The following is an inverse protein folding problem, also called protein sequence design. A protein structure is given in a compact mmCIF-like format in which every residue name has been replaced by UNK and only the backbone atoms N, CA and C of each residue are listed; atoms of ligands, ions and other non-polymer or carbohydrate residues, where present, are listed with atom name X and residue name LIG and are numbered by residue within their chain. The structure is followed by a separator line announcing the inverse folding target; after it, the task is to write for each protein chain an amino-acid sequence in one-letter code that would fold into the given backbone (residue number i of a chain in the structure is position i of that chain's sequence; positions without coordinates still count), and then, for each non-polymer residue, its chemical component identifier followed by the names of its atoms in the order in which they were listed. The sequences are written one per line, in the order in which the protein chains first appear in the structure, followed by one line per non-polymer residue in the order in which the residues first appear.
data_IF_273674375817
#
_entry.id   IF_273674375817
#
_cell.length_a   1.000
_cell.length_b   1.000
_cell.length_c   1.000
_cell.angle_alpha   90.00
_cell.angle_beta   90.00
_cell.angle_gamma   90.00
#
_symmetry.space_group_name_H-M   'P 1'
#
loop_
_entity.id
_entity.type
_entity.pdbx_description
1 polymer ?
#
# COMPACT_ATOMS: atom_id res chain seq x y z
N UNK A 1 -13.74 -3.88 -11.42
CA UNK A 1 -12.65 -4.45 -10.84
C UNK A 1 -12.69 -3.39 -9.20
N UNK A 2 -13.02 -3.90 -8.02
CA UNK A 2 -12.75 -3.16 -6.92
C UNK A 2 -11.84 -2.97 -6.34
N UNK A 3 -10.86 -1.43 -6.19
CA UNK A 3 -9.52 -1.62 -5.58
C UNK A 3 -10.33 -1.45 -4.09
N UNK A 4 -9.96 -1.97 -3.19
CA UNK A 4 -10.03 -1.80 -1.77
C UNK A 4 -8.69 -0.70 -1.14
N UNK A 5 -8.83 0.19 -0.34
CA UNK A 5 -8.05 0.73 0.31
C UNK A 5 -7.15 -0.09 1.92
N UNK A 6 -5.97 -0.95 1.73
CA UNK A 6 -5.52 -1.23 2.74
C UNK A 6 -4.86 -0.36 4.05
N UNK A 7 -6.36 -0.37 4.57
CA UNK A 7 -5.67 0.30 5.85
C UNK A 7 -5.10 -0.62 7.22
N UNK A 8 -4.09 0.10 7.96
CA UNK A 8 -3.70 -0.77 9.27
C UNK A 8 -4.46 -1.18 10.07
N UNK A 9 -5.59 -0.59 10.03
CA UNK A 9 -6.84 -1.73 10.98
C UNK A 9 -7.96 -2.80 10.05
N UNK A 10 -7.15 -2.95 8.99
CA UNK A 10 -8.04 -3.72 8.47
C UNK A 10 -7.42 -5.26 7.91
N UNK A 11 -6.20 -5.17 7.88
CA UNK A 11 -5.11 -6.09 7.89
C UNK A 11 -4.18 -6.14 8.76
N UNK A 12 -3.73 -7.43 9.16
CA UNK A 12 -2.68 -7.29 10.55
C UNK A 12 -1.41 -7.44 9.77
N UNK A 13 -0.73 -6.32 8.88
CA UNK A 13 0.28 -5.66 8.11
C UNK A 13 0.70 -4.54 8.01
N UNK A 14 2.42 -4.49 8.14
CA UNK A 14 2.76 -3.44 8.63
C UNK A 14 2.98 -2.91 7.15
N UNK A 15 2.59 -1.59 6.60
CA UNK A 15 2.28 -0.91 5.24
C UNK A 15 3.94 -0.08 5.70
N UNK A 16 4.66 -0.33 4.60
CA UNK A 16 5.59 0.59 4.23
C UNK A 16 5.39 1.35 2.96
N UNK A 17 5.38 2.56 2.61
CA UNK A 17 4.96 2.73 1.56
C UNK A 17 6.12 3.51 1.03
N UNK A 18 7.36 2.70 0.94
CA UNK A 18 8.80 3.07 0.30
C UNK A 18 8.69 4.79 -0.83
N UNK A 19 7.90 4.28 -2.00
CA UNK A 19 7.71 5.16 -3.00
C UNK A 19 7.16 6.63 -2.57
N UNK A 20 6.42 6.34 -1.48
CA UNK A 20 5.21 7.97 -0.70
C UNK A 20 6.51 8.30 0.17
N UNK A 21 7.79 7.99 0.31
CA UNK A 21 8.84 8.81 0.81
C UNK A 21 10.01 8.84 0.12
N UNK A 22 11.22 9.54 0.64
CA UNK A 22 12.32 9.59 -0.03
C UNK A 22 13.07 8.04 0.39
N UNK A 23 12.98 7.50 1.16
CA UNK A 23 13.26 5.98 1.57
C UNK A 23 12.91 5.21 0.61
N UNK A 24 13.60 5.26 -1.05
CA UNK A 24 13.35 4.22 -1.94
C UNK A 24 14.48 4.48 -2.85
N UNK A 25 14.74 3.42 -3.97
CA UNK A 25 15.73 3.45 -4.76
C UNK A 25 15.99 4.75 -5.45
N UNK A 26 14.96 4.93 -5.88
CA UNK A 26 15.56 6.83 -6.36
C UNK A 26 15.94 8.09 -5.46
N UNK A 27 15.07 7.57 -4.19
CA UNK A 27 15.63 8.83 -3.50
C UNK A 27 14.84 10.28 -3.48
N UNK A 28 13.44 9.57 -4.08
CA UNK A 28 12.38 10.74 -4.32
C UNK A 28 10.96 10.61 -4.06
N UNK A 29 10.13 10.96 -3.57
CA UNK A 29 9.09 10.89 -3.55
C UNK A 29 8.65 10.41 -4.94
N UNK A 30 7.42 9.42 -5.46
CA UNK A 30 6.89 9.29 -6.77
C UNK A 30 5.37 9.38 -6.90
N UNK A 31 5.12 8.80 -5.56
CA UNK A 31 3.50 9.07 -5.47
C UNK A 31 3.07 10.17 -4.06
N UNK A 32 2.21 10.65 -4.43
CA UNK A 32 1.84 11.78 -3.39
C UNK A 32 0.84 11.91 -2.41
N UNK A 33 0.21 10.41 -2.34
CA UNK A 33 -0.63 10.13 -1.66
C UNK A 33 -0.14 9.12 -0.80
N UNK A 34 -0.20 8.73 0.42
CA UNK A 34 -0.18 7.95 1.60
C UNK A 34 -0.93 7.10 1.46
N UNK A 35 -1.48 6.09 0.26
CA UNK A 35 -2.32 5.80 0.36
C UNK A 35 -1.86 4.29 -0.63
N UNK A 36 -2.70 2.92 0.00
CA UNK A 36 -2.01 1.49 -0.90
C UNK A 36 -3.53 1.28 -1.35
N UNK A 37 -3.89 0.60 -2.19
CA UNK A 37 -4.82 0.03 -2.64
C UNK A 37 -4.73 -1.43 -3.45
N UNK A 38 -5.26 -2.68 -3.07
CA UNK A 38 -5.17 -3.56 -3.89
C UNK A 38 -6.72 -3.82 -4.57
N UNK A 39 -6.03 -4.92 -5.42
CA UNK A 39 -7.08 -6.16 -5.74
C UNK A 39 -7.61 -6.87 -4.49
N UNK A 40 -8.84 -6.84 -4.60
CA UNK A 40 -10.03 -7.59 -3.54
C UNK A 40 -9.27 -8.90 -3.36
N UNK A 41 -8.80 -9.24 -4.65
CA UNK A 41 -8.35 -10.82 -4.67
C UNK A 41 -7.50 -11.27 -4.51
N UNK A 42 -6.20 -9.96 -3.71
CA UNK A 42 -4.89 -10.14 -3.97
C UNK A 42 -5.20 -9.78 -1.94
N UNK A 43 -5.93 -9.98 -1.75
CA UNK A 43 -6.55 -9.31 -0.22
C UNK A 43 -6.67 -10.95 0.60
N UNK A 44 -7.72 -11.53 -0.16
CA UNK A 44 -7.94 -13.00 0.20
C UNK A 44 -7.28 -13.71 0.13
N UNK A 45 -6.24 -13.84 -0.42
CA UNK A 45 -4.90 -15.26 -0.15
C UNK A 45 -4.17 -14.73 0.64
N UNK A 46 -4.37 -13.79 1.61
CA UNK A 46 -3.38 -13.79 2.75
C UNK A 46 -4.67 -14.08 4.48
N UNK A 47 -5.84 -14.43 3.90
CA UNK A 47 -7.00 -15.23 5.33
C UNK A 47 -6.51 -16.46 5.78
#
# INVERSE_FOLDING_TARGET
MPLIEIKKNKFDVILDLKYASEDNILGKKIFLEDRCFLLEEAADETS
#
